data_IF_513160510895
#
_entry.id   IF_513160510895
#
_cell.length_a   1.000
_cell.length_b   1.000
_cell.length_c   1.000
_cell.angle_alpha   90.00
_cell.angle_beta   90.00
_cell.angle_gamma   90.00
#
_symmetry.space_group_name_H-M   'P 1'
#
loop_
_entity.id
_entity.type
_entity.pdbx_description
1 polymer ?
#
# COMPACT_ATOMS: atom_id res chain seq x y z
N UNK A 1 30.61 -41.39 9.26
CA UNK A 1 30.60 -40.25 8.57
C UNK A 1 29.30 -40.11 7.83
N UNK A 2 28.31 -39.82 8.72
CA UNK A 2 26.65 -39.58 8.62
C UNK A 2 26.19 -38.30 9.32
N UNK A 3 26.44 -37.50 9.26
CA UNK A 3 25.68 -36.19 10.19
C UNK A 3 26.32 -34.83 9.42
N UNK A 4 26.87 -34.66 8.26
CA UNK A 4 27.09 -33.00 7.81
C UNK A 4 25.98 -32.21 6.74
N UNK A 5 25.07 -33.62 6.65
CA UNK A 5 24.17 -33.02 5.05
C UNK A 5 22.85 -32.59 5.89
N UNK A 6 22.87 -32.45 7.07
CA UNK A 6 21.55 -31.48 7.59
C UNK A 6 21.71 -29.94 7.79
N UNK A 7 23.44 -29.73 7.35
CA UNK A 7 22.93 -27.79 7.92
C UNK A 7 23.29 -27.16 6.50
N UNK A 8 22.61 -27.52 5.19
CA UNK A 8 23.18 -26.94 4.44
C UNK A 8 21.89 -26.66 3.07
N UNK A 9 20.75 -26.34 3.74
CA UNK A 9 19.20 -25.83 3.34
C UNK A 9 17.86 -25.14 4.38
N UNK A 10 18.86 -24.19 5.05
CA UNK A 10 18.26 -23.15 5.81
C UNK A 10 18.60 -22.29 4.85
N UNK A 11 18.38 -22.01 3.43
CA UNK A 11 18.19 -21.16 2.75
C UNK A 11 17.37 -20.02 3.20
N UNK A 12 18.00 -19.06 4.03
CA UNK A 12 17.33 -17.94 4.01
C UNK A 12 16.24 -17.37 3.39
N UNK A 13 14.80 -18.01 3.57
CA UNK A 13 13.79 -17.62 3.23
C UNK A 13 13.35 -16.48 3.66
N UNK A 14 13.97 -15.35 3.59
CA UNK A 14 13.79 -13.90 3.90
C UNK A 14 12.19 -13.85 3.38
N UNK A 15 10.87 -14.37 4.14
CA UNK A 15 9.46 -14.36 3.63
C UNK A 15 9.67 -12.80 3.29
N UNK A 16 9.65 -12.29 2.07
CA UNK A 16 9.29 -10.79 1.17
C UNK A 16 7.49 -10.49 2.12
N UNK A 17 7.37 -9.55 2.51
CA UNK A 17 6.04 -9.17 3.25
C UNK A 17 5.60 -7.72 2.19
N UNK A 18 4.34 -8.22 2.08
CA UNK A 18 4.22 -6.61 1.40
C UNK A 18 2.76 -5.94 2.28
N UNK A 19 2.40 -5.19 2.03
CA UNK A 19 0.99 -4.55 2.68
C UNK A 19 0.21 -4.52 1.82
N UNK A 20 -1.20 -4.87 1.78
CA UNK A 20 -2.40 -4.51 1.12
C UNK A 20 -2.76 -3.02 0.90
N UNK A 21 -2.64 -2.76 0.00
CA UNK A 21 -2.96 -0.89 0.25
C UNK A 21 -4.53 -0.71 0.62
N UNK A 22 -5.27 -1.39 0.58
CA UNK A 22 -6.78 -1.58 1.23
C UNK A 22 -6.89 -1.76 2.58
N UNK A 23 -6.60 -3.13 3.09
CA UNK A 23 -6.54 -3.49 4.15
C UNK A 23 -5.59 -3.08 5.47
N UNK A 24 -4.51 -2.62 5.02
CA UNK A 24 -2.67 -2.75 5.63
C UNK A 24 -2.74 -3.77 6.02
N UNK A 25 -3.28 -4.77 6.03
CA UNK A 25 -2.79 -6.26 6.59
C UNK A 25 -1.46 -6.72 5.58
N UNK A 26 -0.86 -7.12 6.61
CA UNK A 26 0.57 -8.01 5.95
C UNK A 26 0.37 -8.97 4.98
N UNK A 27 0.81 -9.05 4.10
CA UNK A 27 0.62 -10.61 3.18
C UNK A 27 2.06 -10.81 3.10
N UNK A 28 2.39 -12.40 2.36
CA UNK A 28 3.34 -12.62 1.49
C UNK A 28 3.18 -12.33 0.16
N UNK A 29 4.29 -11.68 -0.04
CA UNK A 29 4.42 -10.99 -1.43
C UNK A 29 3.68 -11.68 -3.01
N UNK A 30 4.12 -12.91 -2.65
CA UNK A 30 3.41 -14.11 -3.49
C UNK A 30 1.79 -14.10 -3.36
N UNK A 31 1.26 -13.54 -2.89
CA UNK A 31 -0.56 -13.56 -2.33
C UNK A 31 -0.87 -12.10 -2.39
N UNK A 32 -0.18 -11.24 -2.87
CA UNK A 32 0.22 -9.71 -3.50
C UNK A 32 -0.63 -9.59 -5.04
N UNK A 33 -1.51 -9.16 -5.53
CA UNK A 33 -1.99 -8.33 -6.85
C UNK A 33 -1.21 -7.11 -7.24
N UNK A 34 -0.47 -6.82 -7.76
CA UNK A 34 -0.26 -5.32 -8.73
C UNK A 34 -1.27 -4.98 -9.64
N UNK A 35 -1.87 -4.09 -9.46
CA UNK A 35 -2.90 -3.46 -10.12
C UNK A 35 -3.11 -1.96 -9.96
N UNK A 36 -2.64 -1.21 -11.03
CA UNK A 36 -2.78 0.21 -10.79
C UNK A 36 -2.15 0.70 -9.69
N UNK A 37 -0.97 0.42 -9.57
CA UNK A 37 -0.01 0.78 -8.94
C UNK A 37 -0.37 0.39 -7.14
N UNK A 38 -1.20 -0.46 -7.04
CA UNK A 38 -1.62 -1.25 -5.63
C UNK A 38 -1.13 -2.42 -5.57
N UNK A 39 -0.87 -3.01 -4.23
CA UNK A 39 -0.65 -4.02 -3.98
C UNK A 39 -1.67 -4.75 -2.93
N UNK A 40 -2.56 -5.42 -3.68
CA UNK A 40 -3.96 -5.68 -2.88
C UNK A 40 -3.97 -7.03 -2.65
N UNK A 41 -4.05 -7.67 -1.66
CA UNK A 41 -4.36 -8.99 -1.23
C UNK A 41 -6.19 -9.60 -1.83
N UNK A 42 -6.20 -10.96 -1.89
CA UNK A 42 -7.16 -11.86 -3.10
C UNK A 42 -8.16 -11.24 -2.94
N UNK A 43 -8.52 -10.92 -1.43
CA UNK A 43 -9.49 -10.66 -1.46
C UNK A 43 -10.00 -8.71 -1.92
N UNK A 44 -9.34 -7.86 -1.88
CA UNK A 44 -9.45 -6.70 -1.92
C UNK A 44 -9.45 -6.02 -3.25
N UNK A 45 -8.41 -7.00 -4.43
CA UNK A 45 -8.28 -7.48 -5.48
C UNK A 45 -9.48 -7.66 -6.62
N UNK A 46 -10.26 -8.77 -6.05
CA UNK A 46 -11.84 -8.83 -6.44
C UNK A 46 -12.32 -7.69 -6.17
N UNK A 47 -12.34 -7.29 -5.24
CA UNK A 47 -13.33 -6.04 -4.23
C UNK A 47 -13.27 -4.41 -5.28
N UNK A 48 -11.88 -4.41 -5.51
CA UNK A 48 -11.26 -3.48 -6.41
C UNK A 48 -11.61 -3.34 -7.47
N UNK A 49 -11.85 -4.19 -8.32
CA UNK A 49 -12.51 -4.45 -9.87
C UNK A 49 -13.93 -4.39 -10.00
N UNK A 50 -14.49 -4.55 -8.92
CA UNK A 50 -16.08 -4.85 -8.89
C UNK A 50 -16.74 -3.74 -8.63
N UNK A 51 -16.17 -2.44 -7.56
CA UNK A 51 -16.43 -1.69 -7.32
C UNK A 51 -15.90 0.15 -8.09
N UNK A 52 -16.51 0.89 -8.27
CA UNK A 52 -16.33 2.11 -8.43
C UNK A 52 -15.39 2.95 -6.99
N UNK A 53 -14.75 3.73 -7.50
CA UNK A 53 -13.70 4.51 -6.59
C UNK A 53 -13.92 6.46 -6.83
N UNK A 54 -13.96 6.59 -5.91
CA UNK A 54 -13.68 8.33 -6.11
C UNK A 54 -13.23 8.89 -5.24
N UNK A 55 -12.34 9.55 -6.20
CA UNK A 55 -11.70 10.91 -5.32
C UNK A 55 -12.34 11.39 -3.88
N UNK A 56 -11.61 11.51 -3.10
CA UNK A 56 -12.50 11.88 -1.71
C UNK A 56 -11.28 13.10 -1.33
N UNK A 57 -9.76 12.84 -1.52
CA UNK A 57 -8.88 13.96 -1.24
C UNK A 57 -7.58 14.01 -1.63
N UNK A 58 -7.12 14.84 -1.86
CA UNK A 58 -5.92 14.88 -2.33
C UNK A 58 -4.95 15.87 -1.66
N UNK A 59 -3.03 15.49 -1.46
CA UNK A 59 -2.19 16.55 -0.50
C UNK A 59 -1.30 16.19 -1.56
N UNK A 60 -0.53 17.36 -1.19
CA UNK A 60 0.91 17.27 -1.17
C UNK A 60 1.92 17.33 -0.74
N UNK A 61 2.85 17.03 -0.56
CA UNK A 61 4.08 16.95 0.43
C UNK A 61 5.41 16.74 -0.19
N UNK A 62 6.27 17.40 0.27
CA UNK A 62 7.59 17.38 0.52
C UNK A 62 8.56 17.39 1.76
N UNK A 63 9.32 16.80 1.97
CA UNK A 63 10.20 16.48 2.81
C UNK A 63 9.95 17.30 3.81
N UNK A 64 10.16 18.69 3.71
CA UNK A 64 9.87 19.90 4.74
C UNK A 64 8.34 20.17 5.30
N UNK A 65 7.36 19.25 4.76
CA UNK A 65 6.13 19.51 5.02
C UNK A 65 5.32 18.15 5.07
N UNK A 66 5.65 17.33 5.83
CA UNK A 66 5.01 16.43 5.62
C UNK A 66 3.54 15.77 6.22
N UNK A 67 2.98 17.14 6.54
CA UNK A 67 1.45 16.80 7.48
C UNK A 67 0.75 16.74 6.85
N UNK A 68 0.81 17.34 5.50
CA UNK A 68 -0.64 16.76 4.55
C UNK A 68 -0.81 15.78 4.35
N UNK A 69 0.19 14.96 3.62
CA UNK A 69 0.24 13.25 3.86
C UNK A 69 0.06 12.80 5.00
N UNK A 70 0.41 12.93 6.38
CA UNK A 70 -0.23 12.71 7.50
C UNK A 70 -1.49 12.49 7.44
N UNK A 71 -1.92 13.56 7.43
CA UNK A 71 -3.42 14.20 7.80
C UNK A 71 -4.55 13.53 6.27
N UNK A 72 -3.87 12.43 5.35
CA UNK A 72 -4.65 11.76 4.72
C UNK A 72 -4.15 9.95 5.24
N UNK A 73 -3.27 9.92 5.77
CA UNK A 73 -3.06 8.27 6.21
C UNK A 73 -4.14 8.50 7.26
N UNK A 74 -4.33 9.62 8.17
CA UNK A 74 -4.82 9.95 9.42
C UNK A 74 -6.92 9.53 9.00
N UNK A 75 -7.09 10.18 7.76
CA UNK A 75 -8.57 9.79 7.05
C UNK A 75 -8.51 8.44 6.22
N UNK A 76 -7.44 8.05 5.56
CA UNK A 76 -7.85 6.64 5.57
C UNK A 76 -7.98 5.58 7.09
N UNK A 77 -7.32 5.78 7.48
CA UNK A 77 -7.80 4.78 9.47
C UNK A 77 -8.89 4.97 10.20
N UNK A 78 -9.39 6.42 9.78
CA UNK A 78 -11.01 6.64 9.97
C UNK A 78 -12.48 6.20 9.33
N UNK A 79 -11.87 5.97 7.65
CA UNK A 79 -12.80 5.42 6.96
C UNK A 79 -12.81 3.84 7.05
N UNK A 80 -11.60 3.61 7.43
CA UNK A 80 -11.33 1.95 7.69
C UNK A 80 -11.87 1.83 9.29
N UNK A 81 -12.06 2.69 10.04
CA UNK A 81 -13.25 2.58 11.20
C UNK A 81 -14.17 2.19 11.00
N UNK A 82 -14.94 2.73 10.59
CA UNK A 82 -16.14 3.03 9.57
C UNK A 82 -16.20 1.71 9.05
N UNK A 83 -15.51 0.70 8.73
CA UNK A 83 -15.57 0.02 7.36
C UNK A 83 -15.87 0.33 6.12
N UNK A 84 -14.96 1.31 5.94
CA UNK A 84 -15.08 2.22 4.52
C UNK A 84 -13.80 1.54 3.85
N UNK A 85 -13.93 0.88 2.95
CA UNK A 85 -12.71 0.75 2.18
C UNK A 85 -11.80 2.13 1.07
N UNK A 86 -10.81 2.07 1.47
CA UNK A 86 -10.11 3.38 0.72
C UNK A 86 -8.85 2.98 0.55
N UNK A 87 -7.99 3.75 -0.72
CA UNK A 87 -6.65 3.93 -0.77
C UNK A 87 -6.04 4.76 -1.00
N UNK A 88 -4.78 4.86 -1.16
CA UNK A 88 -3.92 6.10 -1.28
C UNK A 88 -3.04 5.92 -2.71
N UNK A 89 -3.31 6.52 -3.46
CA UNK A 89 -2.56 6.41 -4.68
C UNK A 89 -1.09 7.12 -4.55
N UNK A 90 -0.03 7.00 -4.97
CA UNK A 90 1.55 8.29 -5.03
C UNK A 90 1.85 8.20 -5.95
N UNK A 91 2.08 9.43 -6.66
CA UNK A 91 2.30 10.04 -7.54
C UNK A 91 3.77 11.04 -7.42
N UNK A 92 4.68 10.55 -8.47
CA UNK A 92 5.90 12.04 -7.84
C UNK A 92 6.08 12.97 -9.18
N UNK A 93 6.05 14.70 -8.55
CA UNK A 93 5.97 15.17 -9.70
C UNK A 93 7.25 15.61 -9.58
N UNK A 94 7.53 16.72 -10.31
CA UNK A 94 9.14 17.27 -10.81
C UNK A 94 8.47 18.47 -11.12
N UNK A 95 9.09 19.69 -9.98
CA UNK A 95 8.95 21.34 -10.06
C UNK A 95 9.86 21.59 -9.68
N UNK A 96 10.24 22.81 -10.40
CA UNK A 96 11.97 23.41 -9.90
C UNK A 96 13.14 22.84 -9.35
N UNK A 97 13.05 21.31 -9.97
CA UNK A 97 13.96 20.59 -9.55
C UNK A 97 14.04 20.19 -8.25
N UNK A 98 12.87 19.80 -7.98
CA UNK A 98 12.06 19.56 -6.05
C UNK A 98 11.57 18.61 -6.43
N UNK A 99 11.61 17.43 -5.55
CA UNK A 99 10.56 16.53 -6.11
C UNK A 99 9.34 16.52 -4.91
N UNK A 100 8.30 16.81 -6.10
CA UNK A 100 6.79 16.78 -4.53
C UNK A 100 6.14 15.29 -4.93
N UNK A 101 5.48 14.68 -3.78
CA UNK A 101 4.50 13.80 -4.09
C UNK A 101 3.44 14.21 -3.76
N UNK A 102 2.78 14.01 -5.16
CA UNK A 102 0.89 13.87 -4.78
C UNK A 102 0.63 12.88 -4.21
N UNK A 103 -0.63 12.55 -3.12
CA UNK A 103 -1.15 11.89 -2.44
C UNK A 103 -2.69 11.85 -3.29
N UNK A 104 -3.46 10.97 -3.48
CA UNK A 104 -4.61 10.77 -3.85
C UNK A 104 -5.68 9.98 -2.66
N UNK A 105 -6.97 9.82 -1.74
CA UNK A 105 -7.36 9.42 -1.38
C UNK A 105 -8.48 9.28 -2.06
N UNK A 106 -8.61 7.85 -2.36
CA UNK A 106 -10.11 6.98 -2.91
C UNK A 106 -10.73 6.25 -1.98
N UNK A 107 -12.08 6.62 -2.25
CA UNK A 107 -12.97 5.61 -0.93
C UNK A 107 -13.68 4.54 -2.26
N UNK A 108 -14.35 3.93 -1.52
CA UNK A 108 -15.44 2.84 -1.88
C UNK A 108 -16.80 3.86 -1.91
N UNK A 109 -17.86 3.78 -2.91
CA UNK A 109 -18.73 4.04 -3.39
C UNK A 109 -20.31 4.15 -2.10
#
# INVERSE_FOLDING_TARGET
MKNLFKKIISKFYISRRGVCSICDEEFDDSELAFQNELFLCPKDANYYLDHNWYLLAEAYSDPENPQAALNLQNRKDELKSKQIKSYIVTEYLEDQSQIITKFSLYREA
#
